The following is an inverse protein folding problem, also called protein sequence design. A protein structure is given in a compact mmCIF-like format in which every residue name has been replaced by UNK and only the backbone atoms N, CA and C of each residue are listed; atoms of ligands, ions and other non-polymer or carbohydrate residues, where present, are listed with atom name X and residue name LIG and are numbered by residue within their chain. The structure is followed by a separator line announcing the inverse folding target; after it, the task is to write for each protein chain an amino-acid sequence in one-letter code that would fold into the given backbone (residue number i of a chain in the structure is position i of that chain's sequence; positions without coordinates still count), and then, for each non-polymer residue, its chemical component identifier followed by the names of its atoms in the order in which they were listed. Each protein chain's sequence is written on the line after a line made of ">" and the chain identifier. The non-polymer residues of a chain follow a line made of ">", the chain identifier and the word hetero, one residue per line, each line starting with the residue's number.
data_IF_842947331867
#
_entry.id   IF_842947331867
#
_cell.length_a   1.000
_cell.length_b   1.000
_cell.length_c   1.000
_cell.angle_alpha   90.00
_cell.angle_beta   90.00
_cell.angle_gamma   90.00
#
_symmetry.space_group_name_H-M   'P 1'
#
loop_
_entity.id
_entity.type
_entity.pdbx_description
1 polymer ?
#
# COMPACT_ATOMS: atom_id res chain seq x y z
N UNK A 1 37.42 -29.79 10.96
CA UNK A 1 35.83 -29.56 11.37
C UNK A 1 35.47 -28.32 10.73
N UNK A 2 34.50 -28.94 9.55
CA UNK A 2 33.73 -27.22 8.92
C UNK A 2 32.61 -27.17 9.48
N UNK A 3 32.16 -26.00 9.92
CA UNK A 3 31.12 -25.40 10.09
C UNK A 3 29.77 -25.43 9.17
N UNK A 4 28.91 -27.22 8.95
CA UNK A 4 27.91 -26.51 8.36
C UNK A 4 27.10 -25.05 8.54
N UNK A 5 27.19 -24.54 7.35
CA UNK A 5 26.05 -23.06 7.74
C UNK A 5 24.37 -23.96 7.46
N UNK A 6 23.96 -23.78 8.82
CA UNK A 6 22.87 -23.79 9.21
C UNK A 6 21.93 -22.81 7.78
N UNK A 7 21.29 -23.28 6.51
CA UNK A 7 20.12 -23.25 6.11
C UNK A 7 19.41 -22.53 6.93
N UNK A 8 18.85 -21.55 7.28
CA UNK A 8 17.89 -20.52 7.31
C UNK A 8 16.67 -20.69 6.57
N UNK A 9 15.75 -21.97 6.95
CA UNK A 9 15.15 -22.40 6.14
C UNK A 9 13.63 -21.17 7.03
N UNK A 10 12.99 -20.43 6.16
CA UNK A 10 11.94 -19.56 6.16
C UNK A 10 10.96 -20.62 5.85
N UNK A 11 9.86 -20.35 7.23
CA UNK A 11 8.52 -20.79 7.42
C UNK A 11 7.50 -20.08 7.01
N UNK A 12 6.67 -20.61 6.25
CA UNK A 12 5.35 -19.50 6.33
C UNK A 12 4.87 -19.99 7.48
N UNK A 13 4.18 -18.75 8.47
CA UNK A 13 3.06 -18.94 8.92
C UNK A 13 1.71 -18.09 9.37
N UNK A 14 0.94 -18.82 8.52
CA UNK A 14 -0.42 -18.15 8.80
C UNK A 14 -1.49 -18.24 10.06
N UNK A 15 -1.19 -16.35 10.33
CA UNK A 15 -2.32 -16.39 11.73
C UNK A 15 -3.49 -16.34 11.46
N UNK A 16 -3.83 -15.30 10.34
CA UNK A 16 -5.29 -15.33 9.96
C UNK A 16 -5.56 -15.62 8.81
N UNK A 17 -6.46 -16.53 7.92
CA UNK A 17 -6.47 -16.68 7.02
C UNK A 17 -7.87 -17.25 6.68
N UNK A 18 -8.46 -17.46 5.56
CA UNK A 18 -9.67 -17.79 5.15
C UNK A 18 -11.36 -16.72 5.49
N UNK A 19 -11.90 -16.96 6.34
CA UNK A 19 -12.78 -16.13 6.97
C UNK A 19 -12.83 -15.18 8.22
N UNK A 20 -11.49 -15.86 8.45
CA UNK A 20 -10.80 -15.51 9.57
C UNK A 20 -9.60 -13.96 9.24
N UNK A 21 -9.53 -13.72 8.09
CA UNK A 21 -8.17 -13.23 7.26
C UNK A 21 -8.98 -11.59 7.93
N UNK A 22 -8.01 -10.97 8.13
CA UNK A 22 -7.64 -9.84 8.65
C UNK A 22 -8.15 -8.61 7.63
N UNK A 23 -8.83 -7.79 7.51
CA UNK A 23 -9.14 -6.54 6.84
C UNK A 23 -8.24 -5.50 6.80
N UNK A 24 -7.85 -4.84 7.61
CA UNK A 24 -6.56 -4.58 8.36
C UNK A 24 -5.41 -5.33 9.27
N UNK A 25 -4.40 -4.59 9.31
CA UNK A 25 -3.17 -4.81 10.45
C UNK A 25 -2.49 -3.67 10.28
N UNK A 26 -2.04 -3.59 11.75
CA UNK A 26 -1.03 -2.50 11.99
C UNK A 26 0.20 -3.65 11.90
N UNK A 27 1.56 -2.70 11.50
CA UNK A 27 2.60 -3.60 11.94
C UNK A 27 3.38 -2.74 12.92
N UNK A 28 4.06 -3.40 13.57
CA UNK A 28 5.12 -2.76 14.37
C UNK A 28 6.57 -3.06 14.75
N UNK A 29 7.53 -2.66 14.56
CA UNK A 29 8.70 -3.54 14.49
C UNK A 29 9.73 -2.61 15.61
N UNK A 30 9.22 -2.56 16.84
CA UNK A 30 9.97 -2.08 17.75
C UNK A 30 9.07 -2.09 19.21
N UNK A 31 9.64 -2.08 20.16
CA UNK A 31 9.42 -2.34 21.40
C UNK A 31 10.29 -1.43 22.38
N UNK A 32 9.53 -1.30 23.83
CA UNK A 32 10.40 -0.46 24.50
C UNK A 32 11.55 -0.98 24.85
N UNK A 33 12.38 -1.45 23.79
CA UNK A 33 13.65 -2.42 24.38
C UNK A 33 14.78 -2.66 22.75
N UNK A 34 13.97 -2.87 21.50
CA UNK A 34 14.41 -2.65 20.74
C UNK A 34 14.02 -1.67 19.28
N UNK A 35 14.46 -0.97 18.67
CA UNK A 35 14.32 -0.26 17.45
C UNK A 35 14.66 -1.14 16.53
N UNK A 36 13.18 -1.01 15.28
CA UNK A 36 13.60 -1.75 13.94
C UNK A 36 13.98 -0.32 13.17
N UNK A 37 14.40 -0.61 11.78
CA UNK A 37 14.78 -0.19 11.06
C UNK A 37 13.86 0.25 9.65
N UNK A 38 12.31 0.33 9.94
CA UNK A 38 11.74 0.37 9.01
C UNK A 38 11.40 -1.22 8.18
N UNK A 39 10.14 -0.81 7.11
CA UNK A 39 10.28 -2.11 6.45
C UNK A 39 10.46 -1.92 5.14
N UNK A 40 10.92 -3.00 4.22
CA UNK A 40 11.30 -3.71 2.74
C UNK A 40 10.25 -4.75 2.19
N UNK A 41 9.42 -3.69 1.49
CA UNK A 41 8.44 -4.88 0.51
C UNK A 41 8.84 -5.18 -0.79
N UNK A 42 8.44 -6.40 -1.30
CA UNK A 42 9.03 -7.18 -2.28
C UNK A 42 8.16 -8.71 -2.09
N UNK A 43 8.52 -9.29 -2.97
CA UNK A 43 8.49 -10.75 -3.31
C UNK A 43 9.13 -11.98 -3.33
N UNK A 44 9.00 -13.33 -2.87
CA UNK A 44 10.35 -13.97 -3.54
C UNK A 44 9.86 -14.76 -4.46
N UNK A 45 11.13 -14.65 -5.45
CA UNK A 45 10.89 -15.27 -6.77
C UNK A 45 10.92 -17.14 -7.09
N UNK A 46 10.97 -17.38 -8.02
CA UNK A 46 11.08 -18.61 -8.09
C UNK A 46 12.12 -19.75 -7.34
N UNK A 47 13.27 -18.80 -7.17
CA UNK A 47 14.46 -19.55 -6.46
C UNK A 47 14.45 -19.20 -5.08
N UNK A 48 12.95 -18.37 -4.43
CA UNK A 48 13.24 -17.98 -3.12
C UNK A 48 14.16 -16.97 -2.96
N UNK A 49 14.66 -16.01 -3.47
CA UNK A 49 15.51 -15.17 -3.90
C UNK A 49 14.72 -13.98 -3.25
N UNK A 50 14.56 -13.20 -2.47
CA UNK A 50 13.67 -12.00 -1.74
C UNK A 50 14.34 -10.27 -3.16
N UNK A 51 12.96 -10.19 -3.54
CA UNK A 51 13.37 -9.24 -4.89
C UNK A 51 12.43 -8.46 -4.05
N UNK A 52 13.30 -7.22 -3.52
CA UNK A 52 12.83 -5.84 -3.18
C UNK A 52 12.20 -5.43 -4.11
N UNK A 53 11.13 -4.35 -3.98
CA UNK A 53 10.39 -3.34 -4.53
C UNK A 53 10.36 -2.06 -4.18
N UNK A 54 10.11 -1.69 -2.38
CA UNK A 54 9.59 -0.42 -2.15
C UNK A 54 10.61 -0.48 -0.17
N UNK A 55 11.03 0.54 0.22
CA UNK A 55 11.53 0.45 1.90
C UNK A 55 10.63 2.11 1.97
N UNK A 56 10.22 1.63 3.71
CA UNK A 56 10.14 3.39 4.46
C UNK A 56 11.41 2.15 5.46
N UNK A 57 11.79 3.82 5.71
CA UNK A 57 11.84 3.92 7.59
C UNK A 57 10.62 4.21 8.82
N UNK A 58 9.46 4.13 8.33
CA UNK A 58 8.62 4.17 9.07
C UNK A 58 8.25 2.96 10.22
N UNK A 59 8.73 2.87 11.59
CA UNK A 59 8.68 1.43 12.00
C UNK A 59 7.11 0.91 12.48
N UNK A 60 6.02 2.08 12.04
CA UNK A 60 4.77 1.34 12.37
C UNK A 60 4.46 1.68 11.09
N UNK A 61 3.20 0.84 10.34
CA UNK A 61 2.64 0.83 9.08
C UNK A 61 1.57 -0.18 9.39
N UNK A 62 0.05 0.77 8.38
CA UNK A 62 -0.90 0.02 8.30
C UNK A 62 -0.95 -0.79 7.10
N UNK A 63 -1.50 -1.85 7.16
CA UNK A 63 -1.49 -2.97 5.85
C UNK A 63 -3.56 -3.11 5.54
N UNK A 64 -3.71 -2.58 4.44
CA UNK A 64 -5.24 -2.73 4.27
C UNK A 64 -5.35 -3.57 3.51
N UNK A 65 -6.52 -4.05 3.04
CA UNK A 65 -6.98 -4.74 1.61
C UNK A 65 -7.34 -3.86 0.66
N UNK A 66 -7.42 -3.28 -0.57
CA UNK A 66 -7.57 -2.49 -1.52
C UNK A 66 -9.23 -2.61 -1.57
N UNK A 67 -9.49 -1.64 -0.84
CA UNK A 67 -10.76 -2.00 -0.82
C UNK A 67 -11.19 -0.50 0.16
N UNK A 68 -12.57 0.11 0.23
CA UNK A 68 -13.09 1.27 0.60
C UNK A 68 -12.61 1.10 2.16
N UNK A 69 -12.35 1.92 3.05
CA UNK A 69 -12.14 1.28 4.87
C UNK A 69 -12.71 2.80 5.63
N UNK A 70 -13.37 2.48 6.16
CA UNK A 70 -13.97 3.66 6.75
C UNK A 70 -12.98 3.74 8.29
N UNK A 71 -12.46 5.43 8.77
CA UNK A 71 -11.42 5.55 9.90
C UNK A 71 -12.44 6.16 10.83
N UNK A 72 -12.48 5.13 12.14
CA UNK A 72 -13.03 5.88 13.43
C UNK A 72 -11.77 5.75 14.90
N UNK A 73 -11.67 6.34 15.26
CA UNK A 73 -10.16 6.73 16.27
C UNK A 73 -9.39 5.96 15.51
N UNK A 74 -8.95 6.71 14.34
CA UNK A 74 -7.76 6.13 13.93
C UNK A 74 -7.39 4.60 13.72
N UNK A 75 -8.60 3.58 13.52
CA UNK A 75 -8.48 2.57 13.26
C UNK A 75 -9.51 2.27 11.43
N UNK A 76 -9.20 1.49 11.06
CA UNK A 76 -9.73 0.87 9.51
C UNK A 76 -10.74 -0.09 9.63
N UNK A 77 -12.17 0.29 9.20
CA UNK A 77 -13.05 -0.59 9.30
C UNK A 77 -13.85 -0.87 7.81
N UNK A 78 -13.92 -2.18 7.82
CA UNK A 78 -14.56 -2.24 6.36
C UNK A 78 -15.71 -2.39 6.70
N UNK A 79 -16.58 -2.48 7.43
CA UNK A 79 -18.10 -1.91 7.64
C UNK A 79 -18.32 -0.84 8.09
N UNK A 80 -18.86 0.21 7.50
CA UNK A 80 -19.13 1.12 8.10
C UNK A 80 -19.91 1.26 9.66
N UNK A 81 -19.07 1.75 10.67
CA UNK A 81 -19.23 2.24 11.87
C UNK A 81 -20.26 3.60 12.23
N UNK A 82 -21.44 3.39 13.20
CA UNK A 82 -22.04 4.77 13.84
C UNK A 82 -21.28 5.77 13.59
N UNK A 83 -20.06 5.81 13.67
CA UNK A 83 -19.13 7.34 13.93
C UNK A 83 -17.93 7.37 13.08
N UNK A 84 -17.76 8.17 11.91
CA UNK A 84 -16.43 7.69 11.54
C UNK A 84 -16.01 8.99 11.00
N UNK A 85 -14.82 9.05 10.62
CA UNK A 85 -13.79 10.65 10.72
C UNK A 85 -13.91 10.69 9.40
N UNK A 86 -13.61 9.93 8.06
CA UNK A 86 -13.24 9.81 7.14
C UNK A 86 -13.76 8.14 6.38
N UNK A 87 -13.53 8.01 5.23
CA UNK A 87 -13.75 7.29 4.11
C UNK A 87 -12.12 7.14 3.66
N UNK A 88 -11.18 6.13 3.79
CA UNK A 88 -9.92 5.49 2.74
C UNK A 88 -10.75 5.18 1.71
N UNK A 89 -10.85 5.77 0.69
CA UNK A 89 -11.27 4.97 -0.69
C UNK A 89 -9.90 4.60 -1.42
N UNK A 90 -11.00 3.20 -2.12
CA UNK A 90 -10.15 2.54 -2.96
C UNK A 90 -10.14 2.50 -4.80
N UNK A 91 -10.95 3.59 -5.20
CA UNK A 91 -10.97 4.45 -6.43
C UNK A 91 -9.88 5.54 -6.55
N UNK A 92 -8.96 5.22 -7.65
CA UNK A 92 -7.54 5.81 -7.77
C UNK A 92 -7.54 6.53 -9.13
N UNK A 93 -7.18 7.98 -9.55
CA UNK A 93 -6.29 8.23 -10.83
C UNK A 93 -5.21 7.38 -10.88
N UNK A 94 -5.16 6.68 -12.25
CA UNK A 94 -3.52 5.80 -12.34
C UNK A 94 -3.19 6.88 -13.51
N UNK A 95 -2.04 6.84 -13.70
CA UNK A 95 -1.46 7.81 -14.54
C UNK A 95 -1.37 6.14 -15.61
N UNK A 96 -1.13 6.65 -17.24
CA UNK A 96 -1.12 5.66 -18.07
C UNK A 96 0.28 5.16 -18.44
N UNK A 97 1.34 5.65 -18.09
CA UNK A 97 2.44 5.60 -17.47
C UNK A 97 2.94 4.76 -16.67
N UNK A 98 4.11 3.63 -17.50
CA UNK A 98 4.60 2.91 -16.20
C UNK A 98 6.04 3.38 -16.35
N UNK A 99 6.55 2.83 -14.63
CA UNK A 99 7.85 3.95 -14.90
C UNK A 99 9.11 2.35 -14.23
N UNK A 100 10.32 2.63 -14.92
CA UNK A 100 11.16 1.78 -14.40
C UNK A 100 11.67 1.70 -12.68
N UNK A 101 11.74 2.46 -12.49
CA UNK A 101 11.87 1.90 -10.81
C UNK A 101 10.72 3.06 -9.52
N UNK A 102 10.82 2.26 -8.92
CA UNK A 102 10.14 3.27 -7.52
C UNK A 102 10.25 4.50 -7.22
N UNK A 103 11.95 5.02 -7.27
CA UNK A 103 12.25 6.28 -7.33
C UNK A 103 11.85 7.06 -8.00
N UNK A 104 11.91 6.40 -9.38
CA UNK A 104 10.74 7.01 -10.85
C UNK A 104 9.73 7.43 -10.34
N UNK A 105 9.02 6.63 -9.99
CA UNK A 105 7.33 6.92 -9.77
C UNK A 105 7.14 7.82 -8.35
N UNK A 106 8.00 7.63 -7.47
CA UNK A 106 7.80 8.22 -6.09
C UNK A 106 7.77 9.70 -6.96
N UNK A 107 9.03 10.38 -7.46
CA UNK A 107 9.30 11.61 -7.91
C UNK A 107 8.50 12.40 -9.01
N UNK A 108 7.23 11.51 -9.48
CA UNK A 108 6.12 12.04 -10.24
C UNK A 108 5.14 11.91 -9.05
N UNK A 109 4.83 10.95 -8.17
CA UNK A 109 3.87 11.06 -7.38
C UNK A 109 3.79 12.35 -6.97
N UNK A 110 4.81 12.42 -5.82
CA UNK A 110 5.19 14.13 -5.28
C UNK A 110 4.57 14.85 -6.04
N UNK A 111 4.23 15.23 -7.25
CA UNK A 111 3.94 16.26 -7.66
C UNK A 111 2.29 16.50 -7.97
N UNK A 112 2.06 15.14 -7.27
CA UNK A 112 0.50 15.50 -6.93
C UNK A 112 -0.43 15.45 -5.80
N UNK A 113 -1.25 15.80 -5.48
CA UNK A 113 -1.34 15.73 -4.36
C UNK A 113 -2.13 14.73 -4.10
N UNK A 114 -1.89 13.87 -2.43
CA UNK A 114 -2.32 12.61 -2.56
C UNK A 114 -1.69 11.31 -3.67
N UNK A 115 -0.89 11.92 -3.93
CA UNK A 115 0.15 10.69 -5.18
C UNK A 115 0.55 10.10 -4.25
N UNK A 116 0.70 8.36 -5.02
CA UNK A 116 1.63 7.24 -4.52
C UNK A 116 1.79 6.33 -5.18
N UNK A 117 2.82 5.52 -4.98
CA UNK A 117 3.45 4.89 -6.35
C UNK A 117 2.60 3.24 -5.60
N UNK A 118 2.27 2.95 -7.03
CA UNK A 118 1.85 1.21 -6.70
C UNK A 118 2.54 0.23 -7.47
N UNK A 119 2.37 -0.46 -7.31
CA UNK A 119 3.12 -1.81 -8.18
C UNK A 119 2.42 -3.06 -8.67
N UNK A 120 1.93 -2.73 -10.07
CA UNK A 120 0.58 -3.81 -10.59
C UNK A 120 1.29 -4.36 -11.99
N UNK A 121 1.52 -5.60 -11.47
CA UNK A 121 1.64 -6.73 -12.75
C UNK A 121 3.30 -6.54 -12.94
N UNK A 122 4.28 -6.25 -12.36
CA UNK A 122 5.31 -6.11 -12.64
C UNK A 122 6.14 -4.90 -12.83
N UNK A 123 4.82 -3.62 -12.76
CA UNK A 123 5.41 -2.15 -12.86
C UNK A 123 4.90 -1.36 -12.13
N UNK A 124 5.70 -0.27 -12.08
CA UNK A 124 5.30 1.43 -11.18
C UNK A 124 4.85 1.91 -11.94
N UNK A 125 3.43 2.35 -11.13
CA UNK A 125 2.45 2.90 -11.77
C UNK A 125 2.73 4.52 -10.31
N UNK A 126 1.97 5.49 -11.33
CA UNK A 126 1.27 6.39 -9.79
C UNK A 126 0.16 6.71 -10.09
N UNK A 127 -0.70 6.52 -8.57
CA UNK A 127 -1.82 7.18 -8.44
C UNK A 127 -2.20 7.99 -7.53
N UNK A 128 -2.89 8.69 -8.41
CA UNK A 128 -3.45 9.94 -7.12
C UNK A 128 -4.98 9.68 -6.33
N UNK A 129 -5.14 10.38 -5.64
CA UNK A 129 -6.08 10.54 -4.48
C UNK A 129 -6.45 8.93 -4.18
N UNK A 130 -7.72 8.77 -3.11
CA UNK A 130 -8.27 7.68 -2.27
C UNK A 130 -9.39 8.04 -2.33
N UNK A 131 -10.26 7.95 -3.26
CA UNK A 131 -11.58 8.22 -3.73
C UNK A 131 -12.88 7.03 -2.80
N UNK A 132 -13.77 7.32 -2.47
CA UNK A 132 -14.96 6.57 -2.14
C UNK A 132 -15.90 5.91 -3.55
N UNK A 133 -15.56 6.27 -4.30
CA UNK A 133 -16.49 6.38 -5.95
C UNK A 133 -16.07 6.39 -6.79
N UNK A 134 -16.07 5.83 -8.23
CA UNK A 134 -15.65 6.23 -9.67
C UNK A 134 -16.18 7.67 -9.79
N UNK A 135 -17.20 8.34 -9.60
CA UNK A 135 -18.02 9.88 -10.04
C UNK A 135 -17.27 10.73 -9.08
N UNK A 136 -16.47 10.13 -7.90
CA UNK A 136 -15.87 11.19 -7.01
C UNK A 136 -14.28 11.00 -8.13
N UNK A 137 -14.08 10.01 -8.23
CA UNK A 137 -12.24 10.04 -9.16
C UNK A 137 -12.68 10.65 -10.56
N UNK A 138 -13.98 10.84 -11.19
CA UNK A 138 -13.73 11.33 -12.69
C UNK A 138 -13.91 12.56 -12.29
N UNK A 139 -14.92 12.80 -11.47
CA UNK A 139 -14.83 14.84 -10.98
C UNK A 139 -13.50 15.13 -10.64
N UNK A 140 -12.86 14.80 -9.67
CA UNK A 140 -11.26 14.87 -9.32
C UNK A 140 -10.36 15.04 -10.75
N UNK A 141 -10.32 13.46 -11.34
CA UNK A 141 -9.70 13.80 -12.99
C UNK A 141 -9.64 14.83 -13.74
N UNK A 142 -10.94 15.53 -13.78
CA UNK A 142 -11.09 16.80 -14.70
C UNK A 142 -11.04 17.76 -14.01
N UNK A 143 -10.26 17.91 -12.51
CA UNK A 143 -10.01 19.13 -12.58
C UNK A 143 -8.48 19.03 -12.26
N UNK A 144 -7.90 18.00 -12.52
CA UNK A 144 -6.31 17.45 -12.25
C UNK A 144 -5.37 18.02 -13.62
N UNK A 145 -4.21 18.21 -13.89
CA UNK A 145 -3.78 18.00 -15.21
C UNK A 145 -2.80 16.84 -15.11
N UNK A 146 -3.06 16.19 -15.66
CA UNK A 146 -2.67 14.56 -15.90
C UNK A 146 -1.78 14.61 -17.61
N UNK A 147 -2.77 15.72 -18.62
CA UNK A 147 -1.78 15.70 -19.79
C UNK A 147 -0.35 15.50 -19.89
N UNK A 148 0.22 15.48 -19.26
CA UNK A 148 1.68 14.69 -19.88
C UNK A 148 1.80 13.57 -19.87
N UNK A 149 0.71 12.79 -19.00
CA UNK A 149 0.76 11.18 -18.82
C UNK A 149 -0.56 10.19 -19.13
N UNK A 150 -1.44 11.16 -19.53
CA UNK A 150 -2.61 10.35 -19.76
C UNK A 150 -2.92 9.96 -18.03
N UNK A 151 -4.70 9.51 -18.51
CA UNK A 151 -4.93 8.49 -16.59
C UNK A 151 -6.21 7.97 -16.75
N UNK A 152 -6.36 7.40 -16.42
CA UNK A 152 -7.63 6.58 -16.09
C UNK A 152 -8.07 6.10 -14.79
N UNK A 153 -9.60 5.94 -14.75
CA UNK A 153 -10.12 5.52 -13.19
C UNK A 153 -9.81 3.90 -12.89
N UNK A 154 -9.27 3.76 -11.69
CA UNK A 154 -8.87 2.47 -11.33
C UNK A 154 -9.89 2.17 -10.33
N UNK A 155 -10.48 0.79 -9.98
CA UNK A 155 -10.99 0.48 -9.38
C UNK A 155 -10.62 -0.39 -8.30
N UNK A 156 -10.95 -0.63 -6.79
CA UNK A 156 -10.41 -1.27 -6.18
C UNK A 156 -10.55 -3.02 -6.76
N UNK A 157 -9.08 -3.15 -6.10
CA UNK A 157 -8.40 -4.76 -6.19
C UNK A 157 -8.75 -5.57 -5.20
N UNK A 158 -9.39 -6.97 -5.42
CA UNK A 158 -9.62 -7.98 -4.24
C UNK A 158 -8.48 -8.95 -3.79
N UNK A 159 -7.29 -8.60 -4.45
CA UNK A 159 -6.03 -9.15 -4.56
C UNK A 159 -4.88 -8.45 -3.70
N UNK A 160 -5.51 -6.83 -4.28
CA UNK A 160 -4.59 -5.62 -4.03
C UNK A 160 -4.41 -5.45 -1.85
N UNK A 161 -3.23 -4.98 -1.91
CA UNK A 161 -3.25 -4.26 -0.53
C UNK A 161 -2.38 -3.02 -0.50
N UNK A 162 -2.83 -1.89 0.42
CA UNK A 162 -2.22 -0.71 0.61
C UNK A 162 -2.15 -0.81 1.60
N UNK A 163 -0.51 0.35 1.47
CA UNK A 163 0.06 0.28 2.87
C UNK A 163 -0.08 1.68 3.22
N UNK A 164 -0.09 1.88 4.12
CA UNK A 164 0.08 3.41 5.07
C UNK A 164 1.03 3.60 5.76
N UNK A 165 1.32 4.65 6.72
CA UNK A 165 1.47 5.33 7.95
C UNK A 165 0.40 5.88 8.52
N UNK A 166 0.52 4.87 10.22
CA UNK A 166 -0.38 4.48 10.98
C UNK A 166 -1.14 5.89 11.59
N UNK A 167 -0.04 7.04 11.88
CA UNK A 167 -0.49 8.07 12.09
C UNK A 167 -1.02 9.44 11.82
N UNK A 168 -0.97 8.59 10.62
CA UNK A 168 -1.78 10.14 9.52
C UNK A 168 -3.52 9.56 8.70
N UNK A 169 -4.11 10.57 9.00
CA UNK A 169 -5.67 10.53 8.20
C UNK A 169 -4.79 10.84 6.72
N UNK A 170 -3.99 10.59 6.44
CA UNK A 170 -3.21 11.12 4.86
C UNK A 170 -3.11 9.59 4.30
N UNK A 171 -3.10 9.13 3.74
CA UNK A 171 -2.83 7.89 2.86
C UNK A 171 -1.90 8.27 1.25
#
# INVERSE_FOLDING_TARGET
>A
VGAQATENTMLKVGLKYGTNALFTARLQNYNDTLSGSGYEFGYYDADRSFVPLAATDEQRITVTVDSNAYVSGGVCYETRPTNYSTILGAYHIELLTAFGSYEEALAVAQSYPKGFVAYIDGEYRVRVGNHASYDESARVLSETDVLAYGAQIVTPSSTGVVVSVTDTDTV
#
